data_IF_077375149345
#
_entry.id   IF_077375149345
#
_cell.length_a   1.000
_cell.length_b   1.000
_cell.length_c   1.000
_cell.angle_alpha   90.00
_cell.angle_beta   90.00
_cell.angle_gamma   90.00
#
_symmetry.space_group_name_H-M   'P 1'
#
loop_
_entity.id
_entity.type
_entity.pdbx_description
1 polymer ?
#
# COMPACT_ATOMS: atom_id res chain seq x y z
N UNK A 1 12.42 -18.54 22.19
CA UNK A 1 13.78 -18.09 22.97
C UNK A 1 13.31 -16.87 22.22
N UNK A 2 13.25 -16.37 23.19
CA UNK A 2 12.89 -14.25 22.35
C UNK A 2 15.09 -13.97 21.71
N UNK A 3 14.78 -13.76 21.18
CA UNK A 3 15.85 -12.57 20.65
C UNK A 3 15.82 -11.74 20.90
N UNK A 4 15.77 -10.86 22.31
CA UNK A 4 15.87 -9.42 22.27
C UNK A 4 17.31 -9.03 22.26
N UNK A 5 16.89 -8.28 20.54
CA UNK A 5 17.90 -7.49 20.59
C UNK A 5 17.48 -6.22 21.26
N UNK A 6 18.11 -5.48 22.18
CA UNK A 6 18.23 -3.47 22.40
C UNK A 6 18.08 -3.22 20.98
N UNK A 7 17.22 -2.51 20.09
CA UNK A 7 16.88 -2.67 19.19
C UNK A 7 17.78 -1.22 19.10
N UNK A 8 18.91 -1.12 18.23
CA UNK A 8 19.81 -0.16 18.31
C UNK A 8 19.72 0.54 16.66
N UNK A 9 18.82 1.82 17.09
CA UNK A 9 18.30 2.71 16.02
C UNK A 9 19.42 3.01 15.01
N UNK A 10 19.82 2.59 13.68
CA UNK A 10 20.56 2.58 13.03
C UNK A 10 20.35 4.05 12.13
N UNK A 11 21.89 4.73 11.68
CA UNK A 11 21.51 6.19 11.06
C UNK A 11 21.38 6.36 9.50
N UNK A 12 21.74 6.83 8.91
CA UNK A 12 22.04 7.01 7.57
C UNK A 12 23.50 6.91 7.60
N UNK A 13 24.27 5.71 6.24
CA UNK A 13 24.97 5.86 6.38
C UNK A 13 26.69 5.28 7.92
N UNK A 14 25.30 4.76 8.62
CA UNK A 14 25.89 3.93 9.77
C UNK A 14 26.93 2.75 9.45
N UNK A 15 28.40 2.86 9.85
CA UNK A 15 29.32 1.89 9.49
C UNK A 15 28.91 0.44 10.59
N UNK A 16 28.17 0.50 11.76
CA UNK A 16 27.80 -0.86 12.48
C UNK A 16 26.34 -1.24 11.88
N UNK A 17 25.34 -0.61 10.96
CA UNK A 17 24.70 -0.79 10.25
C UNK A 17 24.64 -2.72 9.58
N UNK A 18 24.42 -3.48 10.07
CA UNK A 18 24.16 -5.23 9.86
C UNK A 18 23.95 -5.10 8.39
N UNK A 19 24.96 -5.71 7.40
CA UNK A 19 25.01 -5.65 5.74
C UNK A 19 23.36 -6.62 5.24
N UNK A 20 23.09 -7.55 6.15
CA UNK A 20 21.72 -8.48 5.56
C UNK A 20 20.54 -7.31 6.13
N UNK A 21 20.46 -6.89 7.12
CA UNK A 21 19.98 -5.43 7.70
C UNK A 21 19.24 -4.76 6.29
N UNK A 22 20.15 -3.82 5.94
CA UNK A 22 20.74 -3.10 5.09
C UNK A 22 20.35 -3.66 3.64
N UNK A 23 20.28 -5.02 3.67
CA UNK A 23 19.98 -5.36 1.88
C UNK A 23 18.48 -5.59 1.97
N UNK A 24 18.35 -6.71 3.26
CA UNK A 24 16.55 -6.80 3.98
C UNK A 24 15.70 -5.49 3.22
N UNK A 25 16.25 -4.24 3.92
CA UNK A 25 15.46 -2.63 4.26
C UNK A 25 15.21 -2.13 2.14
N UNK A 26 16.53 -2.28 1.88
CA UNK A 26 16.39 -2.02 0.03
C UNK A 26 16.00 -2.74 -0.54
N UNK A 27 15.78 -4.47 -0.77
CA UNK A 27 14.81 -4.84 -1.18
C UNK A 27 13.65 -4.63 -0.98
N UNK A 28 12.96 -4.46 0.36
CA UNK A 28 11.56 -4.15 0.58
C UNK A 28 11.14 -2.55 0.07
N UNK A 29 12.01 -1.84 0.08
CA UNK A 29 11.86 -0.65 -0.51
C UNK A 29 11.52 -0.63 -2.24
N UNK A 30 12.78 -1.60 -2.68
CA UNK A 30 12.81 -1.66 -4.11
C UNK A 30 11.52 -2.59 -4.94
N UNK A 31 11.57 -3.99 -3.59
CA UNK A 31 10.78 -4.54 -4.52
C UNK A 31 9.46 -5.40 -4.27
N UNK A 32 8.97 -4.77 -2.81
CA UNK A 32 7.52 -5.07 -2.30
C UNK A 32 7.43 -3.42 -1.51
N UNK A 33 7.63 -2.81 -1.37
CA UNK A 33 6.97 -1.33 -0.93
C UNK A 33 6.65 -0.47 -2.45
N UNK A 34 8.16 -0.84 -3.32
CA UNK A 34 7.78 0.28 -4.69
C UNK A 34 7.48 1.35 -5.23
N UNK A 35 6.86 2.14 -4.29
CA UNK A 35 6.32 3.56 -4.38
C UNK A 35 7.71 3.56 -4.77
N UNK A 36 8.32 4.17 -5.47
CA UNK A 36 9.56 5.23 -5.29
C UNK A 36 9.81 5.29 -7.43
N UNK A 37 9.71 6.94 -7.03
CA UNK A 37 9.43 7.78 -8.36
C UNK A 37 10.46 7.53 -9.35
N UNK A 38 11.28 7.52 -8.92
CA UNK A 38 13.03 6.98 -9.74
C UNK A 38 12.27 5.58 -10.60
N UNK A 39 11.80 5.11 -10.30
CA UNK A 39 11.27 3.75 -10.98
C UNK A 39 9.92 4.66 -12.25
N UNK A 40 10.45 4.42 -13.62
CA UNK A 40 9.47 4.53 -14.57
C UNK A 40 8.11 3.70 -14.30
N UNK A 41 8.58 2.95 -13.81
CA UNK A 41 6.80 1.88 -14.04
C UNK A 41 6.08 1.96 -12.43
N UNK A 42 6.76 3.06 -11.53
CA UNK A 42 6.00 3.49 -10.34
C UNK A 42 5.15 4.84 -11.04
N UNK A 43 6.09 5.33 -11.78
CA UNK A 43 5.65 6.85 -12.59
C UNK A 43 4.13 6.78 -13.71
N UNK A 44 4.21 5.85 -14.24
CA UNK A 44 3.03 4.72 -15.01
C UNK A 44 1.93 4.51 -13.84
N UNK A 45 1.78 3.65 -12.95
CA UNK A 45 1.10 4.02 -11.86
C UNK A 45 0.45 5.30 -11.33
N UNK A 46 1.19 6.26 -11.04
CA UNK A 46 0.85 7.48 -10.55
C UNK A 46 0.26 8.21 -11.80
N UNK A 47 0.38 8.26 -12.98
CA UNK A 47 -0.36 8.66 -14.11
C UNK A 47 -1.72 7.97 -14.23
N UNK A 48 -1.64 6.87 -14.32
CA UNK A 48 -3.02 5.94 -14.05
C UNK A 48 -3.76 6.73 -13.57
N UNK A 49 -3.41 6.62 -12.17
CA UNK A 49 -4.62 7.05 -10.82
C UNK A 49 -4.76 9.22 -11.01
N UNK A 50 -3.68 9.77 -11.43
CA UNK A 50 -3.89 11.05 -12.08
C UNK A 50 -5.14 10.89 -13.04
N UNK A 51 -4.86 10.44 -14.22
CA UNK A 51 -5.52 9.94 -15.50
C UNK A 51 -7.01 10.00 -14.79
N UNK A 52 -7.04 9.05 -14.37
CA UNK A 52 -8.52 8.23 -13.80
C UNK A 52 -9.50 9.17 -12.61
N UNK A 53 -8.70 10.10 -11.60
CA UNK A 53 -8.98 10.33 -10.89
C UNK A 53 -9.41 11.97 -11.46
N UNK A 54 -8.81 12.80 -12.70
CA UNK A 54 -9.26 13.59 -13.16
C UNK A 54 -10.39 13.66 -14.39
N UNK A 55 -10.61 12.24 -14.77
CA UNK A 55 -11.18 12.10 -16.18
C UNK A 55 -12.57 11.47 -15.76
N UNK A 56 -12.64 10.66 -14.36
CA UNK A 56 -13.89 10.50 -13.73
C UNK A 56 -14.65 10.54 -12.15
N UNK A 57 -13.75 11.74 -11.73
CA UNK A 57 -14.24 12.85 -10.92
C UNK A 57 -15.54 13.14 -10.87
N UNK A 58 -16.59 12.81 -10.23
CA UNK A 58 -18.20 13.31 -10.48
C UNK A 58 -18.52 14.73 -10.31
N UNK A 59 -17.78 15.24 -9.38
CA UNK A 59 -17.60 16.70 -9.70
C UNK A 59 -16.65 17.23 -8.14
N UNK A 60 -16.45 18.36 -8.48
CA UNK A 60 -15.09 19.58 -7.82
C UNK A 60 -14.43 19.13 -6.45
N UNK A 61 -15.11 18.98 -5.94
CA UNK A 61 -14.65 17.90 -4.17
C UNK A 61 -14.05 16.82 -3.83
N UNK A 62 -14.38 15.44 -5.15
CA UNK A 62 -13.81 14.66 -5.78
C UNK A 62 -12.94 15.18 -6.33
N UNK A 63 -12.51 15.59 -7.34
CA UNK A 63 -11.44 15.46 -7.95
C UNK A 63 -10.23 16.65 -7.66
N UNK A 64 -10.71 17.82 -6.40
CA UNK A 64 -9.62 18.37 -5.36
C UNK A 64 -8.84 17.04 -4.45
N UNK A 65 -9.95 16.19 -4.10
CA UNK A 65 -9.35 15.10 -3.34
C UNK A 65 -8.11 14.39 -4.28
N UNK A 66 -9.10 14.21 -5.17
CA UNK A 66 -7.61 12.96 -6.26
C UNK A 66 -6.33 13.82 -6.51
N UNK A 67 -6.62 14.98 -6.10
CA UNK A 67 -5.41 16.05 -6.88
C UNK A 67 -4.57 15.78 -5.42
N UNK A 68 -4.72 15.90 -4.40
CA UNK A 68 -4.37 15.72 -3.19
C UNK A 68 -3.34 14.78 -2.69
N UNK A 69 -4.33 13.14 -3.42
CA UNK A 69 -3.91 12.03 -3.04
C UNK A 69 -3.02 12.09 -4.10
N UNK A 70 -2.69 12.01 -5.42
CA UNK A 70 -1.78 12.05 -6.30
C UNK A 70 -0.41 12.96 -5.77
N UNK A 71 -0.40 14.43 -5.40
CA UNK A 71 0.65 14.67 -4.67
C UNK A 71 1.35 14.50 -3.48
N UNK A 72 0.22 13.45 -2.81
CA UNK A 72 0.79 13.07 -1.39
C UNK A 72 1.89 11.57 -2.15
N UNK A 73 1.29 10.91 -3.12
CA UNK A 73 1.99 9.59 -3.77
C UNK A 73 3.09 10.39 -4.44
N UNK A 74 3.10 11.39 -4.83
CA UNK A 74 4.33 11.95 -5.45
C UNK A 74 5.48 12.42 -4.31
N UNK A 75 5.12 12.31 -3.49
CA UNK A 75 5.99 12.84 -2.18
C UNK A 75 6.16 11.35 -1.34
N UNK A 76 5.71 10.31 -1.49
CA UNK A 76 5.45 8.98 -1.18
C UNK A 76 6.96 8.42 -1.94
N UNK A 77 6.88 8.34 -3.22
CA UNK A 77 7.89 8.31 -4.34
C UNK A 77 9.06 9.04 -4.05
N UNK A 78 8.82 10.34 -3.56
CA UNK A 78 10.52 10.82 -3.29
C UNK A 78 11.15 10.67 -1.92
N UNK A 79 10.18 10.18 -1.16
CA UNK A 79 10.79 9.59 0.52
C UNK A 79 11.31 8.40 0.74
N UNK A 80 10.79 7.46 -0.33
CA UNK A 80 11.43 6.44 -0.46
C UNK A 80 12.65 6.36 -1.41
N UNK A 81 12.42 7.39 -2.54
CA UNK A 81 13.67 7.36 -3.57
C UNK A 81 14.80 7.48 -2.65
N UNK A 82 14.61 8.71 -1.08
CA UNK A 82 15.74 9.21 -0.71
C UNK A 82 16.04 8.06 0.58
N UNK A 83 14.80 7.50 0.74
CA UNK A 83 15.75 6.66 1.88
C UNK A 83 16.36 5.17 1.14
N UNK A 84 15.98 5.18 -0.08
CA UNK A 84 17.14 3.71 -0.98
C UNK A 84 18.48 4.62 -1.21
N UNK A 85 18.42 5.78 -1.42
CA UNK A 85 19.96 6.60 -1.31
C UNK A 85 20.42 6.60 -0.30
N UNK A 86 19.92 6.90 0.67
CA UNK A 86 20.60 7.31 2.22
C UNK A 86 21.20 5.31 2.66
N UNK A 87 20.46 4.41 2.21
CA UNK A 87 21.04 2.94 2.14
C UNK A 87 21.91 2.69 1.23
N UNK A 88 22.72 3.37 0.32
CA UNK A 88 23.42 3.10 -0.99
C UNK A 88 23.14 2.54 -1.61
N UNK A 89 21.99 2.44 -2.25
CA UNK A 89 21.25 1.53 -3.93
C UNK A 89 20.58 3.23 -4.55
N UNK A 90 20.94 2.58 -5.72
CA UNK A 90 20.18 3.48 -6.81
C UNK A 90 18.56 3.48 -6.80
N UNK A 91 18.07 4.46 -6.26
CA UNK A 91 16.52 4.88 -6.75
C UNK A 91 15.93 4.85 -7.97
N UNK A 92 17.35 5.19 -8.85
CA UNK A 92 17.10 5.73 -10.15
C UNK A 92 17.29 4.34 -11.14
N UNK A 93 15.87 3.21 -10.98
CA UNK A 93 16.35 2.23 -12.16
C UNK A 93 15.00 1.92 -12.68
N UNK A 94 14.96 1.10 -13.73
CA UNK A 94 14.02 0.60 -14.37
C UNK A 94 13.55 -0.93 -13.47
N UNK A 95 12.67 -0.68 -12.91
CA UNK A 95 12.57 -2.20 -12.13
C UNK A 95 10.99 -2.50 -12.61
N UNK A 96 10.78 -3.61 -13.09
CA UNK A 96 9.34 -4.29 -13.30
C UNK A 96 8.44 -4.29 -11.89
N UNK A 97 7.34 -3.75 -11.58
CA UNK A 97 6.58 -3.71 -10.79
C UNK A 97 5.13 -5.23 -11.50
N UNK A 98 5.24 -6.09 -10.39
CA UNK A 98 4.64 -7.36 -10.65
C UNK A 98 3.14 -7.71 -10.14
N UNK A 99 3.34 -6.71 -8.64
CA UNK A 99 1.98 -6.79 -8.18
C UNK A 99 0.74 -6.55 -9.29
N UNK A 100 -0.08 -7.32 -9.68
CA UNK A 100 -0.88 -7.82 -10.62
C UNK A 100 -2.38 -6.22 -10.28
N UNK A 101 -2.64 -6.22 -8.93
CA UNK A 101 -3.60 -5.29 -8.40
C UNK A 101 -3.32 -3.60 -9.32
N UNK A 102 -1.90 -3.38 -9.66
CA UNK A 102 -1.69 -1.99 -10.05
C UNK A 102 -1.64 -1.89 -11.30
N UNK A 103 -2.00 -3.32 -12.13
CA UNK A 103 -2.75 -3.31 -13.93
C UNK A 103 -3.75 -3.33 -14.01
N UNK A 104 -4.21 -3.51 -12.92
CA UNK A 104 -6.26 -3.82 -13.26
C UNK A 104 -6.41 -2.40 -13.57
N UNK A 105 -7.46 -2.10 -14.84
CA UNK A 105 -7.93 -0.98 -15.10
C UNK A 105 -8.73 -0.27 -14.06
N UNK A 106 -8.23 1.40 -14.01
CA UNK A 106 -9.67 1.88 -13.63
C UNK A 106 -10.25 2.33 -14.56
N UNK A 107 -11.34 1.68 -14.72
CA UNK A 107 -11.97 1.96 -15.91
C UNK A 107 -13.41 2.76 -15.76
N UNK A 108 -14.01 3.38 -14.21
CA UNK A 108 -14.65 4.27 -13.88
C UNK A 108 -14.26 4.50 -12.97
N UNK A 109 -15.39 5.46 -12.17
CA UNK A 109 -14.87 6.53 -10.61
C UNK A 109 -15.13 4.76 -9.70
N UNK A 110 -15.85 4.08 -10.02
CA UNK A 110 -16.20 2.76 -9.04
C UNK A 110 -14.95 2.56 -8.46
N UNK A 111 -14.13 2.05 -9.69
CA UNK A 111 -12.77 1.23 -9.90
C UNK A 111 -11.74 2.00 -8.96
N UNK A 112 -11.42 3.59 -8.83
CA UNK A 112 -10.87 3.84 -8.36
C UNK A 112 -11.45 4.03 -7.18
N UNK A 113 -12.39 4.48 -6.67
CA UNK A 113 -12.95 4.58 -4.76
C UNK A 113 -12.21 3.14 -4.41
N UNK A 114 -12.73 1.80 -4.80
CA UNK A 114 -12.00 0.57 -4.68
C UNK A 114 -10.67 0.33 -4.50
N UNK A 115 -9.94 1.11 -5.64
CA UNK A 115 -8.94 1.46 -5.39
C UNK A 115 -8.15 2.00 -4.29
N UNK A 116 -8.50 3.23 -4.07
CA UNK A 116 -7.98 3.80 -2.44
C UNK A 116 -8.95 3.10 -1.23
N UNK A 117 -9.97 2.48 -1.57
CA UNK A 117 -10.89 1.90 -0.18
C UNK A 117 -9.78 0.67 0.16
N UNK A 118 -9.58 0.14 -1.18
CA UNK A 118 -8.72 -1.42 -0.21
C UNK A 118 -7.10 -1.55 -0.72
N UNK A 119 -7.01 -0.86 -2.08
CA UNK A 119 -5.20 -1.18 -2.52
C UNK A 119 -4.82 0.19 -1.62
N UNK A 120 -4.51 1.02 -1.51
CA UNK A 120 -3.90 2.05 -0.60
C UNK A 120 -4.28 1.65 0.84
N UNK A 121 -5.51 0.93 0.86
CA UNK A 121 -5.59 0.75 2.32
C UNK A 121 -4.44 -0.60 2.86
N UNK A 122 -3.89 -1.20 1.72
CA UNK A 122 -3.04 -2.05 2.00
C UNK A 122 -1.56 -1.34 2.39
N UNK A 123 -1.25 -0.30 1.43
CA UNK A 123 -0.55 0.79 1.08
C UNK A 123 -0.09 1.37 3.20
N UNK A 124 -1.22 1.66 3.47
CA UNK A 124 -1.43 1.33 5.19
C UNK A 124 -0.62 1.11 6.07
N UNK A 125 -0.99 -0.51 5.94
CA UNK A 125 -1.13 -1.54 6.44
C UNK A 125 0.41 -2.00 5.96
N UNK A 126 1.02 -1.99 5.45
CA UNK A 126 2.13 -2.48 4.86
C UNK A 126 3.49 -1.35 5.46
N UNK A 127 2.67 -0.11 5.51
CA UNK A 127 3.71 1.35 5.99
C UNK A 127 4.04 1.11 7.44
N UNK A 128 2.50 0.73 8.10
CA UNK A 128 2.65 0.84 9.69
C UNK A 128 4.13 -0.28 10.04
N UNK A 129 3.49 -1.25 9.07
CA UNK A 129 4.58 -2.52 10.19
C UNK A 129 6.00 -2.11 9.90
N UNK A 130 6.51 -0.74 8.99
CA UNK A 130 7.57 -0.28 8.44
C UNK A 130 8.02 0.78 10.05
N UNK A 131 7.35 0.90 10.04
CA UNK A 131 7.40 2.03 11.69
C UNK A 131 7.86 2.04 12.68
N UNK A 132 8.14 0.76 12.82
CA UNK A 132 8.98 0.03 14.16
C UNK A 132 10.16 -0.12 13.45
N UNK A 133 10.68 -0.66 12.28
CA UNK A 133 11.67 -0.54 11.87
C UNK A 133 12.88 -0.17 12.07
N UNK A 134 13.95 -0.57 12.92
CA UNK A 134 15.38 0.15 13.41
C UNK A 134 15.80 1.40 12.72
N UNK A 135 15.78 1.62 11.66
CA UNK A 135 16.29 3.29 10.78
C UNK A 135 15.28 4.20 11.08
N UNK A 136 16.58 5.08 11.45
CA UNK A 136 15.71 6.54 11.99
C UNK A 136 15.44 7.32 10.89
N UNK A 137 16.09 7.56 9.80
CA UNK A 137 15.76 8.26 8.70
C UNK A 137 14.01 7.53 8.10
N UNK A 138 13.50 6.33 8.12
CA UNK A 138 12.25 5.55 8.32
C UNK A 138 11.61 6.05 9.40
N UNK A 139 11.97 5.89 10.37
CA UNK A 139 10.69 6.31 11.45
C UNK A 139 10.71 7.75 11.70
N UNK A 140 11.19 8.97 10.65
CA UNK A 140 11.10 10.38 11.20
C UNK A 140 9.89 10.62 9.79
N UNK A 141 10.07 9.69 8.61
CA UNK A 141 8.72 10.26 7.68
C UNK A 141 7.68 9.03 7.76
N UNK A 142 7.51 7.98 9.12
CA UNK A 142 6.35 7.23 8.79
C UNK A 142 5.22 7.93 9.54
N UNK A 143 5.55 8.94 10.56
CA UNK A 143 4.04 9.48 10.63
C UNK A 143 3.18 10.33 9.81
N UNK A 144 4.18 10.69 8.56
CA UNK A 144 3.69 11.39 7.53
C UNK A 144 2.77 10.15 6.70
N UNK A 145 3.86 9.22 6.43
CA UNK A 145 3.16 8.56 5.14
C UNK A 145 1.53 7.67 5.64
N UNK A 146 1.90 7.79 7.28
CA UNK A 146 1.00 6.97 7.62
C UNK A 146 -0.59 7.85 7.38
N UNK A 147 -0.85 9.21 7.99
CA UNK A 147 -1.78 10.11 7.94
C UNK A 147 -2.15 10.47 6.48
N UNK A 148 -1.25 10.64 5.78
CA UNK A 148 -1.86 10.76 4.37
C UNK A 148 -2.28 9.06 3.35
N UNK A 149 -1.73 7.85 3.83
CA UNK A 149 -2.11 6.69 3.67
C UNK A 149 -3.63 6.09 4.54
N UNK A 150 -3.79 6.78 5.61
CA UNK A 150 -5.06 6.77 6.48
C UNK A 150 -6.30 7.66 5.32
N UNK A 151 -5.81 8.88 4.87
CA UNK A 151 -6.39 9.66 4.44
C UNK A 151 -7.37 9.31 2.70
N UNK A 152 -6.04 8.71 2.27
CA UNK A 152 -6.55 7.87 0.94
C UNK A 152 -7.50 7.11 1.20
N UNK A 153 -7.39 5.54 2.01
CA UNK A 153 -8.23 4.94 2.60
C UNK A 153 -9.92 5.63 2.55
N UNK A 154 -10.05 6.32 3.54
CA UNK A 154 -10.85 7.26 3.87
C UNK A 154 -11.75 8.21 2.66
N UNK A 155 -10.78 8.79 1.81
CA UNK A 155 -11.48 9.00 0.56
C UNK A 155 -12.17 8.34 -0.38
N UNK A 156 -11.46 7.03 -0.44
CA UNK A 156 -11.79 5.85 -1.25
C UNK A 156 -13.45 5.26 -0.62
N UNK A 157 -13.30 5.56 0.46
CA UNK A 157 -14.80 4.86 1.40
C UNK A 157 -15.84 5.34 1.45
N UNK A 158 -15.50 7.01 1.54
CA UNK A 158 -16.11 7.91 1.59
C UNK A 158 -16.99 7.93 -0.23
N UNK A 159 -16.15 7.97 -1.04
CA UNK A 159 -16.57 8.13 -2.99
C UNK A 159 -17.62 6.93 -2.45
N UNK A 160 -17.32 5.72 -2.26
CA UNK A 160 -18.11 4.47 -2.38
C UNK A 160 -19.43 4.74 -1.80
N UNK A 161 -19.54 5.54 -0.33
CA UNK A 161 -20.84 5.29 0.41
C UNK A 161 -21.75 6.46 -0.63
N UNK A 162 -20.93 7.72 -1.31
CA UNK A 162 -22.20 8.35 -2.13
C UNK A 162 -22.30 7.65 -3.44
N UNK A 163 -21.48 7.06 -4.06
CA UNK A 163 -22.11 6.23 -5.11
C UNK A 163 -23.65 5.37 -4.64
N UNK A 164 -22.99 4.18 -3.43
CA UNK A 164 -23.99 3.41 -2.78
C UNK A 164 -25.52 4.72 -1.74
N UNK A 165 -25.66 5.40 -2.45
CA UNK A 165 -26.77 6.11 -2.01
C UNK A 165 -27.72 5.71 -3.07
N UNK A 166 -27.44 5.10 -4.29
CA UNK A 166 -28.71 4.72 -5.24
C UNK A 166 -28.83 3.39 -5.30
N UNK A 167 -30.03 2.54 -5.75
CA UNK A 167 -29.98 1.12 -5.99
C UNK A 167 -28.89 0.45 -7.24
N UNK A 168 -28.83 1.13 -8.00
CA UNK A 168 -28.10 0.90 -9.48
C UNK A 168 -26.63 1.27 -9.12
N UNK A 169 -26.03 2.15 -8.39
CA UNK A 169 -25.17 2.51 -7.94
C UNK A 169 -24.53 1.62 -6.76
N UNK A 170 -24.98 0.99 -5.64
CA UNK A 170 -24.34 0.40 -4.65
C UNK A 170 -24.61 -1.21 -5.55
N UNK A 171 -25.68 -1.73 -6.64
CA UNK A 171 -25.69 -3.11 -7.18
C UNK A 171 -23.90 -3.02 -8.12
N UNK A 172 -23.34 -1.68 -8.40
CA UNK A 172 -22.41 -1.41 -9.12
C UNK A 172 -21.01 -1.54 -8.46
N UNK A 173 -21.34 -1.34 -7.66
CA UNK A 173 -19.92 -0.91 -6.06
C UNK A 173 -19.81 -2.32 -5.90
N UNK A 174 -21.08 -3.49 -5.66
CA UNK A 174 -21.21 -4.43 -5.17
C UNK A 174 -19.96 -5.53 -6.00
N UNK A 175 -20.79 -5.08 -7.51
CA UNK A 175 -19.79 -5.92 -8.27
C UNK A 175 -18.44 -5.44 -8.78
N UNK A 176 -17.94 -4.52 -8.69
CA UNK A 176 -16.49 -4.55 -8.70
C UNK A 176 -15.67 -4.93 -7.56
N UNK A 177 -16.60 -4.88 -6.26
CA UNK A 177 -15.68 -5.49 -4.95
C UNK A 177 -15.31 -7.02 -5.37
N UNK A 178 -15.85 -8.04 -6.90
CA UNK A 178 -15.32 -9.29 -6.72
C UNK A 178 -13.53 -9.11 -7.44
N UNK A 179 -13.60 -8.07 -7.98
CA UNK A 179 -12.14 -7.53 -8.72
C UNK A 179 -11.41 -7.09 -7.59
N UNK A 180 -11.72 -6.55 -6.68
CA UNK A 180 -10.49 -5.78 -5.66
C UNK A 180 -10.56 -6.14 -4.76
N UNK A 181 -11.15 -7.53 -4.23
CA UNK A 181 -11.59 -7.83 -2.56
C UNK A 181 -10.12 -8.69 -2.65
N UNK A 182 -9.82 -9.95 -4.10
CA UNK A 182 -9.03 -10.92 -4.06
C UNK A 182 -7.73 -9.94 -3.97
N UNK A 183 -7.73 -8.66 -5.33
CA UNK A 183 -6.51 -8.16 -5.74
C UNK A 183 -5.53 -7.35 -4.11
N UNK A 184 -6.47 -7.11 -3.38
CA UNK A 184 -5.66 -6.16 -2.03
C UNK A 184 -5.59 -7.33 -1.54
N UNK A 185 -5.72 -8.68 -0.91
CA UNK A 185 -5.64 -10.07 -0.04
C UNK A 185 -4.30 -9.81 -0.67
N UNK A 186 -3.96 -10.33 -1.83
CA UNK A 186 -3.19 -10.63 -2.47
C UNK A 186 -1.64 -10.06 -2.47
N UNK A 187 -2.10 -8.74 -2.31
CA UNK A 187 -0.67 -7.75 -2.20
C UNK A 187 0.05 -7.99 -0.88
N UNK A 188 -0.58 -8.42 -0.48
CA UNK A 188 0.48 -9.31 1.26
C UNK A 188 1.17 -9.94 1.21
N UNK A 189 1.61 -10.74 -0.37
CA UNK A 189 2.02 -11.68 -0.89
C UNK A 189 1.58 -12.92 -0.05
N UNK A 190 2.42 -13.94 -0.57
CA UNK A 190 2.13 -15.26 -0.09
C UNK A 190 2.72 -15.68 1.52
N UNK A 191 1.91 -16.41 2.12
CA UNK A 191 2.16 -17.34 3.79
C UNK A 191 3.08 -18.02 3.73
N UNK A 192 4.07 -18.55 2.40
CA UNK A 192 5.17 -19.43 2.57
C UNK A 192 6.54 -18.73 2.24
N UNK A 193 6.16 -17.34 2.30
CA UNK A 193 7.19 -16.49 1.99
C UNK A 193 8.59 -16.83 2.80
N UNK A 194 9.68 -17.19 2.35
CA UNK A 194 11.13 -17.12 3.02
C UNK A 194 11.71 -16.28 3.54
N UNK A 195 10.87 -15.10 2.73
CA UNK A 195 11.98 -13.53 3.28
C UNK A 195 10.75 -12.75 4.60
N UNK A 196 9.85 -13.09 4.81
CA UNK A 196 8.74 -12.89 5.35
C UNK A 196 9.53 -13.15 7.40
N UNK A 197 9.42 -14.07 7.46
CA UNK A 197 10.59 -13.94 8.75
C UNK A 197 11.27 -13.48 8.80
N UNK A 198 12.96 -13.02 8.21
CA UNK A 198 13.67 -12.34 8.00
C UNK A 198 13.13 -11.08 8.44
N UNK A 199 12.23 -10.32 7.75
CA UNK A 199 11.76 -9.04 8.13
C UNK A 199 11.66 -8.58 9.46
N UNK A 200 10.53 -10.21 9.81
CA UNK A 200 10.21 -9.82 11.51
C UNK A 200 11.48 -10.36 12.59
N UNK A 201 12.42 -10.99 11.84
CA UNK A 201 13.84 -11.27 12.51
C UNK A 201 14.46 -9.76 13.06
N UNK A 202 14.42 -9.29 12.23
CA UNK A 202 15.38 -7.94 11.82
C UNK A 202 14.85 -6.84 12.32
N UNK A 203 12.94 -6.86 12.94
CA UNK A 203 12.10 -5.81 13.58
C UNK A 203 11.74 -4.92 12.25
N UNK A 204 12.13 -5.27 10.98
CA UNK A 204 11.70 -4.43 9.75
C UNK A 204 10.33 -4.59 9.53
N UNK A 205 9.55 -5.70 9.97
CA UNK A 205 8.11 -5.80 10.14
C UNK A 205 7.61 -6.03 11.37
N UNK A 206 6.49 -5.74 11.53
CA UNK A 206 5.93 -6.72 13.27
C UNK A 206 5.28 -7.84 12.67
N UNK A 207 5.22 -8.09 12.12
CA UNK A 207 4.13 -9.39 11.16
C UNK A 207 4.53 -9.95 10.45
N UNK A 208 4.15 -11.36 10.09
CA UNK A 208 4.35 -11.81 8.58
C UNK A 208 3.26 -11.69 7.77
N UNK A 209 3.53 -12.04 6.63
CA UNK A 209 2.51 -11.90 5.60
C UNK A 209 1.09 -12.15 5.79
N UNK A 210 1.01 -13.40 6.53
CA UNK A 210 -0.62 -14.16 6.63
C UNK A 210 -1.18 -13.53 7.53
N UNK A 211 -0.38 -13.61 9.08
CA UNK A 211 -0.91 -12.58 10.41
C UNK A 211 -1.20 -11.37 9.81
N UNK A 212 -0.52 -10.44 8.63
CA UNK A 212 -1.15 -9.16 8.60
C UNK A 212 -2.43 -8.84 7.62
N UNK A 213 -2.26 -10.11 6.78
CA UNK A 213 -3.41 -10.04 6.07
C UNK A 213 -5.06 -10.21 6.68
N UNK A 214 -4.31 -11.06 7.50
CA UNK A 214 -5.60 -11.37 8.33
C UNK A 214 -6.33 -10.22 9.53
N UNK A 215 -5.31 -9.56 9.89
CA UNK A 215 -5.34 -8.40 10.64
C UNK A 215 -6.50 -7.16 9.36
N UNK A 216 -5.75 -7.22 8.06
CA UNK A 216 -6.43 -6.37 7.01
C UNK A 216 -8.09 -6.52 6.93
N UNK A 217 -8.31 -8.14 6.73
CA UNK A 217 -9.42 -8.97 6.50
C UNK A 217 -10.51 -7.93 7.59
N UNK A 218 -9.79 -8.51 8.90
CA UNK A 218 -10.40 -8.37 9.79
C UNK A 218 -11.45 -7.21 10.39
N UNK A 219 -10.60 -5.89 9.79
CA UNK A 219 -10.36 -4.30 10.01
C UNK A 219 -11.38 -3.89 8.57
N UNK A 220 -11.13 -4.21 7.58
CA UNK A 220 -11.80 -4.15 6.20
C UNK A 220 -13.47 -4.28 6.27
N UNK A 221 -13.38 -5.75 6.66
CA UNK A 221 -15.28 -6.24 6.37
C UNK A 221 -15.69 -5.27 7.07
N UNK A 222 -15.59 -4.73 8.65
CA UNK A 222 -16.91 -3.91 8.81
C UNK A 222 -16.92 -2.77 8.29
N UNK A 223 -16.11 -2.29 7.58
CA UNK A 223 -16.02 -0.93 6.39
C UNK A 223 -16.84 -1.11 5.73
N UNK A 224 -16.55 -2.05 5.07
CA UNK A 224 -17.32 -2.42 3.68
C UNK A 224 -18.77 -2.89 4.05
N UNK A 225 -19.28 -3.32 5.04
CA UNK A 225 -20.78 -4.32 5.49
C UNK A 225 -21.13 -2.52 6.31
N UNK A 226 -21.04 -1.30 6.36
CA UNK A 226 -21.22 -0.10 6.64
C UNK A 226 -21.92 0.37 5.26
N UNK A 227 -20.87 0.04 4.08
CA UNK A 227 -22.04 0.08 2.69
C UNK A 227 -22.90 -0.30 2.16
N UNK A 228 -23.23 -1.29 3.32
CA UNK A 228 -24.64 -2.43 3.49
C UNK A 228 -24.09 -3.36 2.04
N UNK A 229 -23.36 -3.64 1.53
CA UNK A 229 -22.05 -4.53 0.81
C UNK A 229 -21.85 -6.07 1.74
N UNK A 230 -21.99 -7.22 0.42
CA UNK A 230 -21.89 -8.58 0.85
C UNK A 230 -20.16 -8.84 0.45
N UNK A 231 -19.36 -8.81 1.97
CA UNK A 231 -18.03 -9.15 1.11
C UNK A 231 -17.54 -10.08 0.33
N UNK A 232 -17.14 -10.84 -0.33
CA UNK A 232 -16.40 -12.09 -1.30
C UNK A 232 -16.25 -13.38 -0.24
N UNK A 233 -15.81 -14.40 -0.35
CA UNK A 233 -15.18 -15.68 0.25
C UNK A 233 -13.89 -14.93 -0.08
N UNK A 234 -12.99 -15.10 1.43
CA UNK A 234 -11.36 -14.77 1.19
C UNK A 234 -10.72 -15.19 0.23
N UNK A 235 -10.95 -16.32 -0.15
CA UNK A 235 -10.64 -16.93 -1.20
C UNK A 235 -10.82 -17.20 -2.49
N UNK A 236 -12.19 -16.59 -2.91
CA UNK A 236 -12.49 -16.72 -3.75
C UNK A 236 -11.48 -15.37 -4.64
N UNK A 237 -10.72 -16.53 -6.20
CA UNK A 237 -10.27 -15.34 -7.24
C UNK A 237 -8.51 -14.88 -6.60
N UNK A 238 -8.09 -15.75 -5.29
CA UNK A 238 -6.99 -15.18 -5.03
C UNK A 238 -6.05 -16.03 -6.17
N UNK A 239 -4.98 -15.42 -6.01
CA UNK A 239 -3.52 -16.21 -7.14
C UNK A 239 -2.32 -16.07 -5.93
N UNK A 240 -3.05 -15.90 -4.57
CA UNK A 240 -1.93 -16.21 -4.01
C UNK A 240 -2.12 -16.44 -2.54
N UNK A 241 -1.90 -17.93 -1.86
CA UNK A 241 -2.21 -18.10 -0.91
C UNK A 241 -1.06 -17.71 0.07
#
# INVERSE_FOLDING_TARGET
MATTYPAQLYKQGDPQMPAEFRELLVKLLLDAHLENNGNPEYRKILANIADAGLRHAPHGRAMEIEAEIVRQEVNHGKIVAELIEGLGANPNQHRPIKQYAFHIPLEDWIDLAWFHALIDRVGLYVGIEMTGAPYEPLAKVAPELEGDEEFHTRAGFLHLKEICATPEGKAAVQERLKKWWPAALDMFGRSDSKTSPLYVKWGIKMHENEALRQKYIAEAIPEIRKLGLEVPDNLANRRFL
#
